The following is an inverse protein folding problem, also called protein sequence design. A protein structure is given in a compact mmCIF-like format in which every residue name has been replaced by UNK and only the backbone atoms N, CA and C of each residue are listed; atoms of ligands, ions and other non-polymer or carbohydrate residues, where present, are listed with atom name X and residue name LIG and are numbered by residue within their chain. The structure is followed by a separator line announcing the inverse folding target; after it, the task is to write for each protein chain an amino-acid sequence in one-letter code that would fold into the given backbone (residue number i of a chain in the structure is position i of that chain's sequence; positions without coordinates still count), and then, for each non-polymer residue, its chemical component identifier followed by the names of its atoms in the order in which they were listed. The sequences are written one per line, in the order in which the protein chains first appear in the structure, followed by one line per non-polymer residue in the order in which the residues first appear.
data_IF_219714151376
#
_entry.id   IF_219714151376
#
_cell.length_a   1.000
_cell.length_b   1.000
_cell.length_c   1.000
_cell.angle_alpha   90.00
_cell.angle_beta   90.00
_cell.angle_gamma   90.00
#
_symmetry.space_group_name_H-M   'P 1'
#
loop_
_entity.id
_entity.type
_entity.pdbx_description
1 polymer ?
#
# COMPACT_ATOMS: atom_id res chain seq x y z
N UNK A 1 -58.29 34.24 -28.19
CA UNK A 1 -58.84 33.45 -28.31
C UNK A 1 -57.61 32.49 -29.73
N UNK A 2 -57.68 31.30 -29.70
CA UNK A 2 -57.18 30.18 -30.31
C UNK A 2 -55.93 29.50 -29.07
N UNK A 3 -56.47 28.25 -28.26
CA UNK A 3 -56.34 26.80 -29.03
C UNK A 3 -54.84 26.40 -29.24
N UNK A 4 -54.52 25.75 -28.46
CA UNK A 4 -54.19 23.92 -28.31
C UNK A 4 -54.34 23.40 -27.17
N UNK A 5 -54.95 22.41 -27.38
CA UNK A 5 -54.87 21.25 -26.52
C UNK A 5 -53.90 20.18 -26.48
N UNK A 6 -53.50 19.82 -25.73
CA UNK A 6 -52.25 18.84 -25.77
C UNK A 6 -52.51 18.17 -24.37
N UNK A 7 -52.82 16.97 -24.92
CA UNK A 7 -52.79 15.51 -23.61
C UNK A 7 -51.42 15.57 -23.18
N UNK A 8 -51.05 15.43 -22.01
CA UNK A 8 -50.13 14.70 -21.61
C UNK A 8 -50.38 14.39 -20.65
N UNK A 9 -50.38 12.50 -20.15
CA UNK A 9 -51.06 11.76 -19.07
C UNK A 9 -50.01 12.11 -18.18
N UNK A 10 -50.50 10.82 -16.87
CA UNK A 10 -50.44 10.80 -15.75
C UNK A 10 -48.78 10.34 -15.39
N UNK A 11 -48.02 10.51 -14.70
CA UNK A 11 -46.94 10.03 -14.51
C UNK A 11 -46.84 8.15 -14.28
N UNK A 12 -45.99 7.84 -14.61
CA UNK A 12 -45.89 6.32 -15.00
C UNK A 12 -45.15 6.03 -13.13
N UNK A 13 -45.51 4.71 -12.71
CA UNK A 13 -44.86 3.60 -11.85
C UNK A 13 -43.31 4.00 -11.64
N UNK A 14 -42.86 4.03 -10.37
CA UNK A 14 -42.06 4.23 -9.83
C UNK A 14 -41.08 2.75 -10.44
N UNK A 15 -40.10 2.66 -11.16
CA UNK A 15 -39.60 1.20 -11.34
C UNK A 15 -37.76 1.48 -10.29
N UNK A 16 -38.32 0.58 -9.37
CA UNK A 16 -37.14 0.27 -8.32
C UNK A 16 -35.99 0.06 -9.12
N UNK A 17 -34.54 0.44 -9.17
CA UNK A 17 -33.32 -0.25 -9.50
C UNK A 17 -33.04 -1.12 -9.15
N UNK A 18 -33.48 -2.73 -9.86
CA UNK A 18 -32.81 -3.91 -9.01
C UNK A 18 -31.17 -3.53 -9.17
N UNK A 19 -30.44 -4.04 -8.28
CA UNK A 19 -29.06 -3.57 -7.97
C UNK A 19 -28.87 -5.12 -7.59
N UNK A 20 -28.34 -5.69 -9.04
CA UNK A 20 -27.75 -6.84 -8.87
C UNK A 20 -26.41 -6.95 -8.50
N UNK A 21 -26.87 -7.81 -7.18
CA UNK A 21 -26.07 -8.12 -6.15
C UNK A 21 -24.86 -8.95 -7.29
N UNK A 22 -23.80 -8.93 -7.35
CA UNK A 22 -22.78 -9.77 -7.86
C UNK A 22 -22.57 -10.20 -6.29
N UNK A 23 -22.73 -12.10 -6.54
CA UNK A 23 -21.67 -12.84 -5.71
C UNK A 23 -20.18 -12.42 -5.72
N UNK A 24 -19.68 -11.79 -5.13
CA UNK A 24 -18.17 -12.22 -4.78
C UNK A 24 -18.32 -13.45 -4.03
N UNK A 25 -17.72 -14.65 -4.70
CA UNK A 25 -16.99 -16.01 -4.80
C UNK A 25 -15.68 -15.71 -3.42
N UNK A 26 -15.74 -15.48 -2.59
CA UNK A 26 -14.28 -15.56 -1.42
C UNK A 26 -14.14 -16.55 -0.80
N UNK A 27 -13.18 -17.44 -1.10
CA UNK A 27 -12.85 -19.01 -0.50
C UNK A 27 -12.43 -18.95 0.57
N UNK A 28 -13.21 -18.60 1.98
CA UNK A 28 -12.59 -18.41 3.41
C UNK A 28 -11.98 -20.05 3.89
N UNK A 29 -10.97 -20.04 4.20
CA UNK A 29 -10.18 -21.28 4.66
C UNK A 29 -10.95 -20.90 5.75
N UNK A 30 -11.64 -21.86 6.40
CA UNK A 30 -11.27 -22.64 8.15
C UNK A 30 -10.45 -22.13 8.28
N UNK A 31 -10.54 -21.57 9.38
CA UNK A 31 -9.05 -21.47 11.19
C UNK A 31 -10.35 -21.95 12.27
N UNK A 32 -9.75 -22.83 11.96
CA UNK A 32 -10.22 -23.75 13.51
C UNK A 32 -9.77 -22.65 14.62
N UNK A 33 -10.75 -23.00 15.67
CA UNK A 33 -10.06 -22.20 16.88
C UNK A 33 -9.50 -23.36 17.25
N UNK A 34 -8.24 -23.15 17.60
CA UNK A 34 -7.37 -23.87 18.96
C UNK A 34 -7.43 -23.60 20.30
N UNK A 35 -8.63 -24.75 20.42
CA UNK A 35 -8.94 -24.47 22.44
C UNK A 35 -8.51 -24.97 22.95
N UNK A 36 -7.04 -25.01 23.20
CA UNK A 36 -6.10 -25.78 24.51
C UNK A 36 -5.85 -25.11 25.59
N UNK A 37 -7.11 -25.16 26.45
CA UNK A 37 -6.76 -25.01 28.06
C UNK A 37 -8.08 -25.51 28.43
N UNK A 38 -7.85 -26.96 28.64
CA UNK A 38 -9.36 -27.60 29.46
C UNK A 38 -8.20 -28.24 30.50
N UNK A 39 -8.24 -27.48 31.63
CA UNK A 39 -7.53 -28.07 32.98
C UNK A 39 -8.69 -29.54 33.38
N UNK A 40 -7.56 -30.29 33.94
CA UNK A 40 -8.08 -31.56 33.94
C UNK A 40 -8.92 -31.66 35.48
N UNK A 41 -9.93 -32.31 35.60
CA UNK A 41 -10.47 -32.95 37.00
C UNK A 41 -10.95 -34.14 36.73
N UNK A 42 -10.38 -34.93 36.88
CA UNK A 42 -10.48 -36.71 37.30
C UNK A 42 -12.08 -37.14 37.53
N UNK A 43 -12.73 -37.92 36.81
CA UNK A 43 -13.63 -38.58 37.76
C UNK A 43 -13.72 -39.85 36.67
N UNK A 44 -13.55 -41.45 36.79
CA UNK A 44 -13.49 -42.52 36.45
C UNK A 44 -15.48 -42.55 36.17
N UNK A 45 -16.05 -43.09 35.89
CA UNK A 45 -17.17 -43.77 35.39
C UNK A 45 -18.11 -43.58 34.35
N UNK A 46 -18.04 -44.65 33.88
CA UNK A 46 -19.11 -45.19 32.34
C UNK A 46 -20.00 -44.54 31.89
N UNK A 47 -20.25 -43.99 31.33
CA UNK A 47 -21.75 -42.98 30.73
C UNK A 47 -21.53 -42.58 29.52
N UNK A 48 -22.53 -42.54 28.90
CA UNK A 48 -23.11 -42.52 27.30
C UNK A 48 -22.32 -41.17 26.87
N UNK A 49 -22.05 -40.60 25.84
CA UNK A 49 -21.77 -39.50 25.27
C UNK A 49 -22.85 -38.36 26.16
N UNK A 50 -22.10 -37.43 27.27
CA UNK A 50 -22.79 -36.31 27.42
C UNK A 50 -22.49 -35.34 26.68
N UNK A 51 -23.18 -35.07 25.73
CA UNK A 51 -22.98 -33.65 25.32
C UNK A 51 -23.49 -32.14 26.26
N UNK A 52 -21.88 -31.78 25.77
CA UNK A 52 -22.42 -29.93 26.98
C UNK A 52 -23.79 -29.36 26.29
N UNK A 53 -23.84 -28.85 27.36
CA UNK A 53 -25.08 -27.55 26.70
C UNK A 53 -24.58 -27.19 26.40
N UNK A 54 -25.17 -25.82 25.57
CA UNK A 54 -24.93 -24.58 24.42
C UNK A 54 -24.72 -23.46 25.88
N UNK A 55 -23.65 -22.56 25.48
CA UNK A 55 -23.19 -21.92 26.66
C UNK A 55 -24.08 -20.54 26.76
N UNK A 56 -25.41 -20.57 26.12
CA UNK A 56 -26.24 -19.40 25.49
C UNK A 56 -27.84 -19.73 26.83
N UNK A 57 -27.20 -21.20 27.12
CA UNK A 57 -28.26 -21.33 28.72
C UNK A 57 -27.39 -21.00 29.74
N UNK A 58 -28.96 -20.50 30.52
CA UNK A 58 -28.89 -20.32 32.05
C UNK A 58 -28.95 -21.88 32.95
N UNK A 59 -28.93 -21.66 34.15
CA UNK A 59 -28.76 -22.85 34.92
C UNK A 59 -29.83 -24.14 34.66
N UNK A 60 -30.86 -23.34 34.89
CA UNK A 60 -32.59 -23.95 34.90
C UNK A 60 -32.71 -24.43 33.73
N UNK A 61 -31.97 -23.72 32.19
CA UNK A 61 -32.02 -24.45 31.23
C UNK A 61 -30.85 -25.95 30.79
N UNK A 62 -29.82 -25.72 31.43
CA UNK A 62 -29.05 -26.92 31.49
C UNK A 62 -28.94 -28.07 31.72
N UNK A 63 -29.88 -27.47 33.30
CA UNK A 63 -30.74 -28.99 33.90
C UNK A 63 -31.51 -29.21 33.09
N UNK A 64 -32.68 -28.97 32.41
CA UNK A 64 -33.88 -29.34 31.55
C UNK A 64 -32.93 -29.80 30.62
N UNK A 65 -32.07 -29.64 29.96
CA UNK A 65 -31.62 -30.22 28.62
C UNK A 65 -30.43 -31.48 29.32
N UNK A 66 -30.01 -31.80 30.21
CA UNK A 66 -29.50 -32.73 31.13
C UNK A 66 -30.49 -33.66 30.73
N UNK A 67 -31.87 -33.86 31.04
CA UNK A 67 -32.62 -34.76 31.13
C UNK A 67 -33.19 -35.37 29.45
N UNK A 68 -32.90 -34.54 28.51
CA UNK A 68 -33.10 -34.55 27.27
C UNK A 68 -32.37 -36.53 26.93
N UNK A 69 -32.46 -36.94 25.78
CA UNK A 69 -31.99 -37.85 25.16
C UNK A 69 -31.04 -37.56 24.18
N UNK A 70 -29.81 -38.53 24.03
CA UNK A 70 -28.50 -37.73 23.40
C UNK A 70 -29.04 -36.93 22.04
N UNK A 71 -30.16 -37.58 21.50
CA UNK A 71 -30.05 -37.42 19.89
C UNK A 71 -30.74 -35.69 19.67
N UNK A 72 -32.33 -35.47 21.06
CA UNK A 72 -32.08 -34.02 20.92
C UNK A 72 -31.43 -32.96 21.62
N UNK A 73 -30.05 -33.53 21.95
CA UNK A 73 -29.00 -32.39 22.72
C UNK A 73 -28.29 -32.50 21.54
N UNK A 74 -27.83 -33.86 20.86
CA UNK A 74 -27.19 -33.18 19.39
C UNK A 74 -27.57 -31.87 18.66
N UNK A 75 -29.30 -32.17 18.34
CA UNK A 75 -30.13 -31.41 17.97
C UNK A 75 -29.91 -30.17 18.06
N UNK A 76 -30.61 -29.96 19.16
CA UNK A 76 -30.61 -28.70 20.01
C UNK A 76 -29.18 -27.87 19.74
N UNK A 77 -27.96 -28.65 20.31
CA UNK A 77 -26.67 -27.69 20.52
C UNK A 77 -26.28 -27.64 18.66
N UNK A 78 -26.88 -28.57 17.77
CA UNK A 78 -26.07 -27.84 16.50
C UNK A 78 -26.81 -26.84 16.16
N UNK A 79 -28.63 -26.69 16.06
CA UNK A 79 -29.30 -25.73 16.14
C UNK A 79 -28.54 -24.47 16.73
N UNK A 80 -27.96 -24.16 18.02
CA UNK A 80 -28.13 -23.12 18.63
C UNK A 80 -26.51 -22.65 18.30
N UNK A 81 -25.55 -23.79 17.81
CA UNK A 81 -24.19 -23.42 16.99
C UNK A 81 -24.52 -22.36 16.05
N UNK A 82 -25.49 -23.36 15.24
CA UNK A 82 -25.52 -22.56 14.09
C UNK A 82 -26.46 -21.45 14.21
N UNK A 83 -27.54 -20.75 15.23
CA UNK A 83 -28.01 -19.46 15.58
C UNK A 83 -26.98 -18.98 15.88
N UNK A 84 -25.98 -18.96 17.26
CA UNK A 84 -24.61 -18.03 17.17
C UNK A 84 -23.86 -17.92 16.15
N UNK A 85 -23.40 -18.77 15.54
CA UNK A 85 -22.83 -18.42 13.95
C UNK A 85 -23.61 -17.43 12.92
N UNK A 86 -24.33 -17.62 12.69
CA UNK A 86 -25.78 -16.91 12.53
C UNK A 86 -25.80 -15.37 12.63
N UNK A 87 -26.03 -15.34 14.25
CA UNK A 87 -25.71 -13.99 14.78
C UNK A 87 -25.00 -12.88 14.81
N UNK A 88 -23.71 -13.77 14.99
CA UNK A 88 -22.27 -13.13 14.88
C UNK A 88 -21.76 -12.57 13.21
N UNK A 89 -22.70 -13.44 12.63
CA UNK A 89 -22.27 -13.07 10.81
C UNK A 89 -23.19 -11.58 10.82
N UNK A 90 -24.23 -11.91 11.06
CA UNK A 90 -24.97 -10.80 10.64
C UNK A 90 -24.93 -9.66 12.12
N UNK A 91 -24.52 -9.66 12.98
CA UNK A 91 -23.71 -8.96 13.83
C UNK A 91 -22.43 -8.10 13.29
N UNK A 92 -21.51 -8.45 13.05
CA UNK A 92 -20.32 -8.17 12.27
C UNK A 92 -20.87 -7.62 10.69
N UNK A 93 -21.22 -8.16 10.06
CA UNK A 93 -21.81 -7.52 8.56
C UNK A 93 -22.69 -6.23 9.03
N UNK A 94 -23.48 -5.61 10.09
CA UNK A 94 -24.03 -4.72 10.57
C UNK A 94 -22.92 -3.88 10.96
N UNK A 95 -21.97 -3.91 11.63
CA UNK A 95 -20.87 -3.12 12.21
C UNK A 95 -20.41 -2.78 11.12
N UNK A 96 -19.87 -3.68 9.82
CA UNK A 96 -19.33 -3.24 9.19
C UNK A 96 -19.78 -2.32 8.16
N UNK A 97 -21.08 -2.21 7.78
CA UNK A 97 -22.02 -1.61 6.72
C UNK A 97 -21.76 -0.55 8.14
N UNK A 98 -22.44 -0.43 8.98
CA UNK A 98 -22.48 0.88 9.72
C UNK A 98 -21.09 1.95 9.93
N UNK A 99 -19.99 1.00 9.58
CA UNK A 99 -18.76 1.86 9.46
C UNK A 99 -18.30 2.45 8.31
N UNK A 100 -19.11 1.71 7.47
CA UNK A 100 -18.70 1.95 5.52
C UNK A 100 -19.33 3.46 5.80
N UNK A 101 -20.98 3.07 5.99
CA UNK A 101 -21.83 4.49 5.55
C UNK A 101 -21.08 5.49 6.20
N UNK A 102 -20.69 6.01 7.83
CA UNK A 102 -20.27 6.83 8.57
C UNK A 102 -19.24 6.81 7.80
N UNK A 103 -18.41 6.36 7.43
CA UNK A 103 -16.55 6.98 6.11
C UNK A 103 -17.65 7.42 5.30
N UNK A 104 -18.37 7.11 4.29
CA UNK A 104 -19.20 7.50 3.12
C UNK A 104 -19.37 8.64 3.43
N UNK A 105 -20.14 9.06 4.34
CA UNK A 105 -21.03 9.80 4.98
C UNK A 105 -19.89 11.26 5.57
N UNK A 106 -18.83 10.65 5.97
CA UNK A 106 -17.61 11.27 6.23
C UNK A 106 -16.81 11.98 4.85
N UNK A 107 -16.75 10.96 3.76
CA UNK A 107 -15.70 11.44 2.60
C UNK A 107 -17.25 12.77 2.07
N UNK A 108 -18.58 12.19 1.51
CA UNK A 108 -19.41 13.44 0.95
C UNK A 108 -19.64 14.35 1.69
N UNK A 109 -19.15 14.39 2.79
CA UNK A 109 -19.30 15.82 3.74
C UNK A 109 -18.49 16.83 3.20
N UNK A 110 -17.26 16.27 3.17
CA UNK A 110 -15.95 16.49 3.00
C UNK A 110 -16.25 17.11 1.56
N UNK A 111 -16.25 16.54 0.35
CA UNK A 111 -16.93 17.31 -0.69
C UNK A 111 -17.62 17.91 -0.62
N UNK A 112 -18.36 17.98 -0.26
CA UNK A 112 -19.05 19.03 -0.64
C UNK A 112 -18.65 20.36 0.55
N UNK A 113 -17.90 20.12 1.31
CA UNK A 113 -17.03 21.41 2.06
C UNK A 113 -16.38 22.01 0.69
N UNK A 114 -15.53 20.84 -0.06
CA UNK A 114 -14.68 21.87 -1.17
C UNK A 114 -15.61 22.69 -2.33
N UNK A 115 -16.37 21.80 -2.56
CA UNK A 115 -17.65 22.22 -3.80
C UNK A 115 -18.21 23.51 -3.08
N UNK A 116 -18.48 23.70 -1.72
CA UNK A 116 -19.24 24.82 -1.10
C UNK A 116 -17.95 26.07 -1.22
N UNK A 117 -16.83 25.35 -1.31
CA UNK A 117 -15.60 26.94 -1.15
C UNK A 117 -15.54 27.16 -1.96
N UNK A 118 -15.54 26.14 -3.44
CA UNK A 118 -15.18 26.57 -4.83
C UNK A 118 -16.24 27.51 -5.69
N UNK A 119 -17.36 27.00 -5.03
CA UNK A 119 -18.75 27.84 -5.38
C UNK A 119 -18.75 29.31 -4.90
N UNK A 120 -18.45 29.24 -3.07
CA UNK A 120 -17.96 30.99 -2.50
C UNK A 120 -17.04 31.35 -3.32
N UNK A 121 -15.77 30.79 -3.78
CA UNK A 121 -15.23 31.62 -4.37
C UNK A 121 -15.17 32.16 -5.88
N UNK A 122 -16.00 31.21 -6.39
CA UNK A 122 -16.73 31.75 -8.00
C UNK A 122 -17.69 33.04 -7.80
N UNK A 123 -18.79 32.64 -6.84
CA UNK A 123 -19.25 33.82 -6.80
C UNK A 123 -18.80 34.94 -6.11
N UNK A 124 -17.68 34.79 -5.19
CA UNK A 124 -17.22 36.44 -4.34
C UNK A 124 -16.36 36.97 -5.35
N UNK A 125 -15.51 36.29 -6.17
CA UNK A 125 -14.70 36.93 -7.26
C UNK A 125 -15.88 37.73 -8.16
N UNK A 126 -16.92 37.43 -8.27
CA UNK A 126 -17.73 38.65 -8.90
C UNK A 126 -18.51 39.77 -8.50
N UNK A 127 -18.12 39.72 -6.83
CA UNK A 127 -18.90 40.80 -6.15
C UNK A 127 -17.44 41.70 -5.55
N UNK A 128 -16.37 41.45 -6.31
CA UNK A 128 -15.13 42.39 -5.81
C UNK A 128 -15.49 43.35 -5.88
N UNK A 129 -15.30 44.66 -5.03
CA UNK A 129 -15.36 45.97 -4.96
C UNK A 129 -14.69 46.33 -6.35
N UNK A 130 -15.37 47.28 -6.96
CA UNK A 130 -14.77 47.76 -7.91
C UNK A 130 -13.72 49.37 -7.35
N UNK A 131 -12.42 49.55 -7.89
CA UNK A 131 -11.86 51.10 -7.45
C UNK A 131 -13.18 51.89 -8.75
N UNK A 132 -13.08 53.12 -7.62
CA UNK A 132 -13.43 54.11 -8.65
C UNK A 132 -12.26 54.96 -9.49
N UNK A 133 -13.14 55.09 -10.61
CA UNK A 133 -12.44 55.59 -11.67
C UNK A 133 -11.52 56.98 -11.48
N UNK A 134 -10.17 56.87 -11.70
CA UNK A 134 -9.44 57.70 -11.05
C UNK A 134 -9.57 59.06 -11.79
N UNK A 135 -10.10 59.07 -12.79
CA UNK A 135 -10.80 60.71 -13.84
C UNK A 135 -11.43 61.35 -13.58
N UNK A 136 -12.31 60.84 -12.33
CA UNK A 136 -13.25 61.87 -11.53
C UNK A 136 -12.26 61.98 -10.48
N UNK A 137 -11.28 61.91 -10.57
CA UNK A 137 -10.24 62.98 -9.22
C UNK A 137 -9.56 63.99 -10.02
N UNK A 138 -9.55 64.17 -11.36
CA UNK A 138 -8.96 64.76 -12.26
C UNK A 138 -9.48 66.47 -12.29
N UNK A 139 -11.27 65.91 -12.42
CA UNK A 139 -12.18 67.36 -12.85
C UNK A 139 -12.79 67.94 -11.19
N UNK A 140 -12.63 69.11 -11.07
CA UNK A 140 -13.26 69.83 -9.64
C UNK A 140 -14.55 69.67 -9.42
N UNK A 141 -15.51 69.08 -10.61
CA UNK A 141 -16.84 68.83 -10.69
C UNK A 141 -17.18 67.94 -10.24
N UNK A 142 -16.13 66.88 -10.51
CA UNK A 142 -16.62 65.42 -10.33
C UNK A 142 -15.91 64.90 -9.06
N UNK A 143 -14.61 65.82 -8.20
CA UNK A 143 -14.22 65.30 -7.28
C UNK A 143 -14.77 64.72 -6.18
N UNK A 144 -15.77 65.34 -5.76
CA UNK A 144 -16.71 65.04 -4.64
C UNK A 144 -16.90 63.77 -4.56
N UNK A 145 -17.79 63.28 -5.70
CA UNK A 145 -18.28 61.93 -6.03
C UNK A 145 -16.84 60.78 -6.17
N UNK A 146 -15.93 61.34 -6.67
CA UNK A 146 -14.36 60.12 -6.47
C UNK A 146 -14.59 60.04 -4.99
N UNK A 147 -14.61 61.03 -4.10
CA UNK A 147 -14.38 60.66 -2.79
C UNK A 147 -15.12 60.07 -1.80
N UNK A 148 -16.60 60.22 -2.63
CA UNK A 148 -17.35 59.54 -2.14
C UNK A 148 -17.90 58.34 -1.93
N UNK A 149 -17.18 57.76 -3.36
CA UNK A 149 -17.10 56.60 -3.85
C UNK A 149 -15.47 55.58 -3.43
N UNK A 150 -14.74 56.35 -3.44
CA UNK A 150 -13.82 55.91 -2.71
C UNK A 150 -13.67 55.74 -1.20
N UNK A 151 -14.57 56.09 -0.47
CA UNK A 151 -15.03 56.00 0.90
C UNK A 151 -15.97 54.33 1.18
N UNK A 152 -16.80 54.47 0.07
CA UNK A 152 -17.44 53.08 -0.28
C UNK A 152 -16.44 52.14 -0.67
N UNK A 153 -15.73 52.05 -1.36
CA UNK A 153 -15.03 51.18 -1.63
C UNK A 153 -14.18 50.77 -0.17
N UNK A 154 -13.68 51.26 0.08
CA UNK A 154 -12.41 51.53 1.12
C UNK A 154 -13.54 50.34 2.65
N UNK A 155 -14.69 50.88 2.29
CA UNK A 155 -15.74 49.96 3.67
C UNK A 155 -15.87 48.84 2.90
N UNK A 156 -16.14 48.94 1.82
CA UNK A 156 -16.51 47.06 1.05
C UNK A 156 -15.20 46.70 1.05
N UNK A 157 -14.04 47.22 0.70
CA UNK A 157 -12.77 45.97 0.61
C UNK A 157 -12.60 45.44 2.02
N UNK A 158 -12.64 45.69 2.90
CA UNK A 158 -12.46 45.20 4.07
C UNK A 158 -13.52 44.22 4.75
N UNK A 159 -14.55 43.93 4.15
CA UNK A 159 -15.74 43.08 4.15
C UNK A 159 -15.22 42.07 3.15
N UNK A 160 -14.65 42.55 1.59
CA UNK A 160 -14.37 41.13 0.85
C UNK A 160 -13.46 40.88 1.20
N UNK A 161 -12.35 41.44 1.77
CA UNK A 161 -11.18 40.67 2.13
C UNK A 161 -11.61 39.36 3.90
N UNK A 162 -12.46 40.20 4.35
CA UNK A 162 -12.54 39.11 5.95
C UNK A 162 -13.75 37.74 4.90
N UNK A 163 -14.39 38.18 4.30
CA UNK A 163 -15.07 36.75 3.38
C UNK A 163 -14.08 35.37 2.64
N UNK A 164 -13.18 36.42 1.54
CA UNK A 164 -12.14 35.55 1.17
C UNK A 164 -11.13 35.10 1.85
N UNK A 165 -10.78 35.27 3.52
CA UNK A 165 -10.30 34.43 4.60
C UNK A 165 -11.20 33.35 5.04
N UNK A 166 -12.43 34.00 5.20
CA UNK A 166 -13.56 32.70 5.48
C UNK A 166 -13.27 31.77 4.63
N UNK A 167 -13.54 32.00 3.06
CA UNK A 167 -13.44 30.92 2.72
C UNK A 167 -12.19 30.00 2.29
N UNK A 168 -11.07 31.00 2.48
CA UNK A 168 -9.78 30.17 2.28
C UNK A 168 -9.41 29.13 3.12
N UNK A 169 -10.48 29.55 4.63
CA UNK A 169 -10.29 28.64 5.87
C UNK A 169 -11.10 27.41 6.06
N UNK A 170 -12.14 27.66 5.28
CA UNK A 170 -13.07 26.72 4.83
C UNK A 170 -12.61 25.41 3.64
N UNK A 171 -11.79 25.94 2.81
CA UNK A 171 -11.15 24.76 2.01
C UNK A 171 -9.91 24.40 2.98
N UNK A 172 -8.76 25.11 3.39
CA UNK A 172 -7.93 24.76 4.32
C UNK A 172 -8.41 23.77 5.57
N UNK A 173 -9.54 23.68 5.89
CA UNK A 173 -10.35 22.71 6.87
C UNK A 173 -10.77 21.18 5.94
N UNK A 174 -11.29 21.83 4.98
CA UNK A 174 -11.45 20.74 4.33
C UNK A 174 -10.38 19.90 3.87
N UNK A 175 -8.98 20.49 2.93
CA UNK A 175 -8.31 20.11 2.97
C UNK A 175 -7.64 18.94 4.01
N UNK A 176 -7.58 19.54 5.45
CA UNK A 176 -7.21 18.67 6.29
C UNK A 176 -8.06 17.46 6.89
N UNK A 177 -9.02 17.71 7.02
CA UNK A 177 -10.16 16.80 7.21
C UNK A 177 -9.73 16.02 6.39
N UNK A 178 -9.89 16.11 4.98
CA UNK A 178 -9.60 15.34 4.12
C UNK A 178 -7.96 14.22 3.86
N UNK A 179 -7.21 14.80 4.24
CA UNK A 179 -5.49 14.21 4.66
C UNK A 179 -5.69 13.45 5.58
N UNK A 180 -5.99 13.88 6.95
CA UNK A 180 -6.42 12.77 7.89
C UNK A 180 -7.10 11.60 7.53
N UNK A 181 -8.36 11.94 7.37
CA UNK A 181 -9.10 10.25 6.96
C UNK A 181 -8.35 9.59 5.46
N UNK A 182 -7.75 10.08 4.84
CA UNK A 182 -6.62 9.72 3.83
C UNK A 182 -5.29 8.90 4.41
N UNK A 183 -5.26 9.72 5.38
CA UNK A 183 -4.08 9.33 5.90
C UNK A 183 -4.19 7.75 6.94
N UNK A 184 -5.43 7.97 7.84
CA UNK A 184 -5.69 6.82 8.29
C UNK A 184 -6.17 5.80 8.10
N UNK A 185 -7.06 5.60 6.27
CA UNK A 185 -7.16 4.44 5.71
C UNK A 185 -6.40 4.09 5.36
N UNK A 186 -5.17 5.00 4.83
CA UNK A 186 -3.51 4.39 4.26
C UNK A 186 -3.13 3.67 4.98
N UNK A 187 -3.01 4.52 6.19
CA UNK A 187 -2.24 3.82 7.36
C UNK A 187 -2.72 2.12 7.97
N UNK A 188 -4.50 2.01 8.06
CA UNK A 188 -5.16 0.82 8.37
C UNK A 188 -5.02 -0.04 7.15
N UNK A 189 -4.88 0.39 6.00
CA UNK A 189 -4.88 -0.59 4.37
C UNK A 189 -3.12 -1.13 4.74
N UNK A 190 -2.08 -0.13 5.02
CA UNK A 190 -0.88 -0.83 5.07
C UNK A 190 -0.53 -1.65 6.48
N UNK A 191 -1.33 -1.33 7.46
CA UNK A 191 -0.97 -2.72 8.30
C UNK A 191 -2.24 -3.92 8.19
N UNK A 192 -2.56 -3.97 6.63
CA UNK A 192 -3.24 -5.46 6.31
C UNK A 192 -1.95 -6.19 5.90
N UNK A 193 -0.92 -5.60 5.52
CA UNK A 193 0.38 -6.40 5.11
C UNK A 193 0.81 -6.84 6.08
N UNK A 194 1.05 -7.92 5.75
CA UNK A 194 1.52 -8.85 6.91
C UNK A 194 3.08 -8.09 7.43
N UNK A 195 4.24 -8.09 6.07
CA UNK A 195 5.32 -7.43 6.50
C UNK A 195 5.59 -6.00 7.33
N UNK A 196 4.13 -4.93 6.98
CA UNK A 196 4.36 -3.91 7.52
C UNK A 196 3.82 -4.05 9.29
N UNK A 197 2.93 -4.95 9.46
CA UNK A 197 1.67 -5.15 10.48
C UNK A 197 3.09 -5.97 11.55
N UNK A 198 3.95 -6.47 11.32
CA UNK A 198 5.17 -7.48 12.13
C UNK A 198 6.36 -6.10 12.32
N UNK A 199 6.45 -5.48 13.37
CA UNK A 199 7.72 -4.17 13.76
C UNK A 199 9.29 -4.81 13.76
N UNK A 200 9.36 -6.10 13.71
CA UNK A 200 10.60 -6.37 13.55
C UNK A 200 10.79 -6.61 11.97
N UNK A 201 10.03 -6.97 10.62
CA UNK A 201 10.40 -6.98 9.28
C UNK A 201 9.60 -5.25 8.55
N UNK A 202 9.31 -4.78 9.33
CA UNK A 202 8.43 -3.23 8.94
C UNK A 202 9.83 -2.66 8.42
N UNK A 203 10.98 -2.31 9.14
CA UNK A 203 11.51 -1.35 8.54
C UNK A 203 12.68 -2.10 7.37
N UNK A 204 13.02 -3.42 7.17
CA UNK A 204 13.47 -4.00 5.94
C UNK A 204 12.70 -4.40 4.97
N UNK A 205 11.49 -4.09 5.16
CA UNK A 205 10.32 -4.22 3.98
C UNK A 205 10.33 -2.62 3.27
N UNK A 206 10.37 -1.92 3.90
CA UNK A 206 10.13 -0.48 3.81
C UNK A 206 11.46 -0.26 3.25
N UNK A 207 12.72 -0.77 3.62
CA UNK A 207 13.33 0.18 3.03
C UNK A 207 13.78 -0.83 1.50
N UNK A 208 13.91 -1.50 1.31
CA UNK A 208 13.39 -2.67 0.22
C UNK A 208 12.22 -1.90 -0.63
N UNK A 209 11.23 -1.14 -0.26
CA UNK A 209 9.99 -0.71 -1.34
C UNK A 209 10.45 0.50 -1.69
N UNK A 210 11.09 1.96 -0.84
CA UNK A 210 11.80 2.75 -0.77
C UNK A 210 13.35 2.70 -1.61
N UNK A 211 13.67 1.60 -1.29
CA UNK A 211 14.78 1.55 -2.11
C UNK A 211 15.93 2.86 -3.23
N UNK A 212 16.17 3.98 -2.44
CA UNK A 212 17.11 4.58 -3.44
C UNK A 212 17.20 4.62 -4.75
N UNK A 213 17.67 3.50 -5.49
CA UNK A 213 18.39 3.31 -6.81
C UNK A 213 17.35 2.47 -7.71
N UNK A 214 16.12 2.11 -7.03
CA UNK A 214 14.96 1.86 -7.66
C UNK A 214 14.13 3.18 -7.40
N UNK A 215 14.22 3.96 -6.64
CA UNK A 215 13.09 5.45 -6.78
C UNK A 215 13.74 6.26 -7.68
N UNK A 216 14.76 6.12 -7.67
CA UNK A 216 15.68 7.14 -9.22
C UNK A 216 15.83 6.90 -10.50
N UNK A 217 15.51 4.80 -10.53
CA UNK A 217 14.91 4.44 -11.93
C UNK A 217 13.71 4.77 -12.37
N UNK A 218 12.44 4.89 -11.33
CA UNK A 218 11.06 4.96 -11.18
C UNK A 218 10.92 6.53 -11.37
N UNK A 219 11.55 7.60 -11.49
CA UNK A 219 12.17 8.49 -10.81
C UNK A 219 10.81 9.72 -10.09
N UNK A 220 10.45 8.75 -9.20
CA UNK A 220 10.22 9.01 -7.64
C UNK A 220 11.17 9.81 -6.83
N UNK A 221 10.42 10.85 -5.79
CA UNK A 221 11.46 10.77 -5.00
C UNK A 221 10.25 10.01 -3.52
N UNK A 222 11.50 9.46 -2.74
CA UNK A 222 11.05 8.53 -1.88
C UNK A 222 10.58 9.63 -0.87
N UNK A 223 10.06 10.31 -0.79
CA UNK A 223 9.66 11.20 0.64
C UNK A 223 8.22 11.57 0.25
N UNK A 224 8.35 11.93 -1.08
CA UNK A 224 6.80 12.51 -1.70
C UNK A 224 6.02 10.85 -1.77
N UNK A 225 6.08 9.99 -1.97
CA UNK A 225 5.61 8.74 -2.31
C UNK A 225 5.31 8.03 -0.80
N UNK A 226 5.91 8.19 -0.14
CA UNK A 226 6.25 7.61 1.10
C UNK A 226 5.08 8.46 1.52
N UNK A 227 4.56 9.97 1.63
CA UNK A 227 3.19 10.61 2.15
C UNK A 227 2.01 10.04 1.27
N UNK A 228 2.11 9.99 0.35
CA UNK A 228 0.85 9.41 -1.03
C UNK A 228 0.96 8.37 -1.55
N UNK A 229 1.94 7.18 -1.50
CA UNK A 229 1.61 5.71 -1.43
C UNK A 229 0.52 5.38 -0.68
N UNK A 230 -0.56 4.74 -1.37
CA UNK A 230 -1.67 3.26 -0.90
C UNK A 230 -1.11 1.95 -0.85
N UNK A 231 -1.95 1.11 -0.15
CA UNK A 231 -1.19 0.09 0.38
C UNK A 231 -0.95 -0.84 -0.88
N UNK A 232 -1.62 -0.85 -2.14
CA UNK A 232 -1.69 -1.02 -3.30
C UNK A 232 -0.21 -0.87 -3.81
N UNK A 233 0.13 0.94 -4.07
CA UNK A 233 1.41 1.59 -4.32
C UNK A 233 2.55 0.21 -4.11
N UNK A 234 2.34 0.56 -2.60
CA UNK A 234 3.60 -0.20 -1.17
C UNK A 234 3.41 -1.79 -1.88
N UNK A 235 2.60 -2.19 -2.13
CA UNK A 235 2.84 -3.93 -2.82
C UNK A 235 3.33 -4.56 -4.11
N UNK A 236 2.84 -2.94 -4.86
CA UNK A 236 3.11 -2.83 -6.28
C UNK A 236 4.30 -2.48 -6.54
N UNK A 237 5.40 -1.89 -5.88
CA UNK A 237 6.86 -1.18 -5.27
C UNK A 237 7.66 -2.53 -5.16
N UNK A 238 7.03 -2.94 -4.19
CA UNK A 238 7.70 -4.36 -3.32
C UNK A 238 7.72 -5.41 -5.16
N UNK A 239 7.13 -6.00 -5.33
CA UNK A 239 7.10 -6.87 -6.75
C UNK A 239 8.33 -5.97 -7.64
N UNK A 240 8.18 -4.62 -7.88
CA UNK A 240 8.88 -4.30 -9.25
C UNK A 240 10.04 -4.07 -8.12
N UNK A 241 10.77 -3.73 -6.90
CA UNK A 241 11.98 -4.36 -6.47
C UNK A 241 12.24 -6.12 -6.97
N UNK A 242 11.22 -6.94 -6.21
CA UNK A 242 11.80 -8.40 -6.66
C UNK A 242 12.07 -8.59 -8.06
N UNK A 243 11.39 -7.88 -8.90
CA UNK A 243 11.75 -7.86 -10.47
C UNK A 243 13.23 -7.21 -10.68
N UNK A 244 13.52 -6.07 -10.01
CA UNK A 244 14.92 -5.64 -10.31
C UNK A 244 16.00 -6.55 -9.20
N UNK A 245 16.16 -7.02 -8.41
CA UNK A 245 16.73 -8.02 -8.34
C UNK A 245 16.97 -9.16 -9.02
N UNK A 246 15.82 -9.64 -9.56
CA UNK A 246 16.16 -11.12 -10.11
C UNK A 246 16.79 -10.31 -11.79
N UNK A 247 16.86 -8.87 -12.30
CA UNK A 247 17.62 -8.66 -13.43
C UNK A 247 18.93 -8.49 -12.84
N UNK A 248 19.23 -7.91 -11.85
CA UNK A 248 20.41 -7.88 -11.11
C UNK A 248 21.23 -9.01 -10.95
N UNK A 249 20.36 -10.13 -10.80
CA UNK A 249 20.84 -11.31 -10.80
C UNK A 249 21.27 -12.13 -11.88
N UNK A 250 20.66 -12.28 -12.36
CA UNK A 250 20.92 -12.01 -14.30
C UNK A 250 21.99 -11.94 -14.53
N UNK A 251 22.18 -10.04 -14.73
CA UNK A 251 22.90 -9.70 -15.33
C UNK A 251 24.55 -10.03 -14.55
N UNK A 252 24.56 -10.20 -13.16
CA UNK A 252 25.69 -11.10 -12.82
C UNK A 252 25.95 -12.57 -13.00
N UNK A 253 25.08 -12.68 -13.72
CA UNK A 253 25.49 -14.39 -14.13
C UNK A 253 25.82 -14.44 -15.27
N UNK A 254 24.72 -13.66 -16.50
CA UNK A 254 25.29 -13.18 -17.51
C UNK A 254 27.14 -12.65 -17.89
N UNK A 255 27.36 -11.72 -17.29
CA UNK A 255 28.53 -11.01 -16.50
C UNK A 255 29.84 -12.49 -16.65
N UNK A 256 28.98 -13.10 -15.76
CA UNK A 256 29.89 -14.40 -15.31
C UNK A 256 30.00 -15.63 -16.45
N UNK A 257 29.29 -15.99 -17.16
CA UNK A 257 29.28 -16.19 -18.47
C UNK A 257 30.14 -15.64 -19.64
N UNK A 258 29.79 -14.38 -19.98
CA UNK A 258 30.49 -13.71 -20.79
C UNK A 258 32.44 -13.67 -20.06
N UNK A 259 32.74 -13.64 -18.99
CA UNK A 259 34.06 -13.55 -18.62
C UNK A 259 35.20 -14.44 -19.25
N UNK A 260 35.04 -15.78 -19.82
CA UNK A 260 35.78 -16.38 -21.03
C UNK A 260 35.77 -16.32 -21.96
N UNK A 261 34.45 -15.47 -22.58
CA UNK A 261 34.31 -15.48 -24.34
C UNK A 261 35.27 -14.03 -24.17
N UNK A 262 35.03 -12.80 -22.92
CA UNK A 262 35.91 -11.81 -23.14
C UNK A 262 37.45 -12.02 -23.01
N UNK A 263 37.40 -12.61 -22.04
CA UNK A 263 39.39 -13.49 -22.07
C UNK A 263 39.55 -14.14 -23.43
N UNK A 264 38.86 -14.64 -23.89
CA UNK A 264 39.03 -15.11 -24.59
C UNK A 264 39.59 -13.99 -25.98
N UNK A 265 38.32 -13.30 -26.27
CA UNK A 265 38.61 -12.40 -26.96
C UNK A 265 39.97 -11.55 -26.87
N UNK A 266 40.35 -11.01 -25.80
CA UNK A 266 41.10 -9.84 -25.10
C UNK A 266 42.13 -10.76 -25.52
N UNK A 267 42.91 -12.33 -25.45
CA UNK A 267 43.96 -12.88 -25.72
C UNK A 267 44.03 -13.32 -27.37
N UNK A 268 42.88 -13.30 -28.18
CA UNK A 268 42.63 -13.06 -29.55
C UNK A 268 42.90 -11.39 -30.02
N UNK A 269 42.74 -10.75 -29.41
CA UNK A 269 43.22 -9.32 -29.98
C UNK A 269 44.67 -9.12 -29.93
N UNK A 270 45.48 -10.33 -28.95
CA UNK A 270 46.95 -9.67 -29.02
C UNK A 270 47.96 -10.74 -29.91
N UNK A 271 48.10 -10.43 -31.15
CA UNK A 271 48.94 -10.50 -32.00
C UNK A 271 49.85 -10.69 -31.48
N UNK A 272 50.86 -12.09 -31.45
CA UNK A 272 51.93 -12.08 -31.03
C UNK A 272 52.57 -12.62 -29.77
N UNK A 273 51.79 -13.38 -28.85
CA UNK A 273 52.59 -13.65 -27.88
C UNK A 273 51.63 -15.33 -27.44
N UNK A 274 52.68 -16.13 -28.33
CA UNK A 274 52.11 -17.37 -28.31
C UNK A 274 53.39 -17.95 -27.14
N UNK A 275 52.88 -17.75 -25.65
CA UNK A 275 54.10 -18.57 -24.50
C UNK A 275 53.43 -20.03 -24.71
N UNK A 276 54.31 -20.51 -25.11
CA UNK A 276 54.50 -22.20 -25.24
C UNK A 276 54.54 -22.86 -23.47
N UNK A 277 52.88 -23.00 -22.91
CA UNK A 277 52.90 -22.98 -21.54
C UNK A 277 54.05 -24.74 -21.23
N UNK A 278 53.86 -25.30 -22.47
CA UNK A 278 54.35 -26.62 -22.55
C UNK A 278 56.16 -26.64 -21.92
N UNK A 279 56.98 -26.03 -22.48
CA UNK A 279 58.53 -25.65 -22.46
C UNK A 279 58.67 -25.48 -20.68
N UNK A 280 57.63 -24.73 -19.79
CA UNK A 280 57.87 -23.87 -18.39
C UNK A 280 58.14 -25.35 -17.80
N UNK A 281 56.77 -26.07 -17.67
CA UNK A 281 56.44 -27.10 -16.96
C UNK A 281 57.33 -28.57 -17.05
N UNK A 282 58.40 -28.96 -18.55
CA UNK A 282 58.98 -29.42 -18.62
C UNK A 282 60.29 -29.31 -17.94
N UNK A 283 61.08 -28.32 -18.31
CA UNK A 283 61.78 -27.70 -17.71
C UNK A 283 61.98 -27.56 -16.28
N UNK A 284 61.01 -27.57 -15.33
CA UNK A 284 60.74 -27.63 -14.17
C UNK A 284 61.04 -29.23 -13.65
N UNK A 285 60.52 -29.89 -14.36
CA UNK A 285 60.29 -31.02 -13.99
C UNK A 285 61.74 -32.24 -14.64
N UNK A 286 62.32 -31.77 -15.48
CA UNK A 286 63.45 -31.87 -15.71
C UNK A 286 65.03 -31.76 -14.67
N UNK A 287 64.24 -30.60 -14.29
CA UNK A 287 65.62 -29.99 -13.01
C UNK A 287 65.17 -30.49 -11.71
N UNK A 288 63.79 -31.15 -11.56
CA UNK A 288 63.38 -31.79 -9.93
C UNK A 288 63.73 -33.38 -9.91
N UNK A 289 63.88 -33.75 -11.44
CA UNK A 289 64.34 -34.95 -12.05
C UNK A 289 66.12 -35.36 -11.40
N UNK A 290 66.60 -34.20 -12.23
CA UNK A 290 67.95 -34.20 -11.86
C UNK A 290 68.41 -33.56 -10.51
N UNK A 291 67.63 -32.67 -9.78
CA UNK A 291 67.86 -32.45 -8.36
C UNK A 291 67.65 -33.87 -7.57
N UNK A 292 66.72 -34.94 -7.71
CA UNK A 292 66.58 -36.42 -6.93
C UNK A 292 67.48 -37.05 -7.43
N UNK A 293 68.41 -37.17 -8.45
CA UNK A 293 69.24 -38.05 -8.89
C UNK A 293 70.29 -37.45 -8.53
N UNK A 294 70.93 -36.45 -8.25
CA UNK A 294 72.45 -36.02 -7.87
C UNK A 294 72.61 -35.86 -6.27
N UNK A 295 71.33 -35.59 -5.63
CA UNK A 295 71.70 -35.93 -3.91
C UNK A 295 72.91 -35.05 -3.66
N UNK A 296 72.76 -34.14 -3.94
CA UNK A 296 73.52 -32.83 -2.82
C UNK A 296 73.31 -31.42 -3.90
N UNK A 297 73.08 -30.31 -3.05
CA UNK A 297 73.21 -28.75 -3.09
C UNK A 297 73.71 -27.96 -4.57
N UNK A 298 74.79 -29.03 -5.05
CA UNK A 298 75.70 -28.51 -6.07
C UNK A 298 75.57 -28.67 -7.48
N UNK A 299 74.48 -29.55 -7.78
CA UNK A 299 73.89 -29.94 -9.24
C UNK A 299 73.48 -28.26 -9.78
N UNK A 300 72.61 -27.65 -8.95
CA UNK A 300 71.64 -26.23 -9.49
C UNK A 300 72.73 -25.08 -10.16
N UNK A 301 73.77 -25.24 -8.99
CA UNK A 301 74.84 -24.10 -9.46
C UNK A 301 75.36 -24.57 -11.10
N UNK A 302 75.53 -25.80 -11.06
CA UNK A 302 76.61 -26.13 -12.45
C UNK A 302 75.85 -25.72 -13.69
N UNK A 303 74.36 -26.38 -13.43
CA UNK A 303 73.29 -25.87 -14.55
C UNK A 303 72.98 -24.68 -14.87
N UNK A 304 73.43 -24.07 -13.75
CA UNK A 304 72.38 -22.68 -14.43
C UNK A 304 73.80 -21.83 -15.28
N UNK A 305 75.19 -22.14 -14.24
CA UNK A 305 76.42 -21.80 -15.02
C UNK A 305 76.52 -22.17 -16.97
N UNK A 306 76.10 -23.57 -16.63
CA UNK A 306 76.45 -23.68 -18.45
C UNK A 306 75.17 -23.11 -19.18
N UNK A 307 74.30 -22.75 -18.88
CA UNK A 307 73.47 -22.43 -19.85
C UNK A 307 72.98 -20.53 -20.18
N UNK A 308 74.18 -19.98 -19.11
CA UNK A 308 74.16 -18.79 -18.95
C UNK A 308 75.54 -18.00 -19.86
N UNK A 309 76.14 -18.91 -20.14
CA UNK A 309 77.96 -18.58 -20.93
C UNK A 309 78.01 -19.30 -22.14
N UNK A 310 76.96 -20.19 -22.68
CA UNK A 310 77.02 -21.26 -23.78
C UNK A 310 76.25 -20.43 -24.91
#
# INVERSE_FOLDING_TARGET
MFSQTEQSEPPQEEVEPEQEIQELEDGEQYDEPDDSDIEESEAEGEQETAIAAPISFNAEEREVFSQLQPEAQAFITEVETRRNANVTKVTTKAAEAQRLAEANAAQQVNQAKQEFAWQLEAITANFAPQKPNPSLAQNPETIATYVAAMAQYDAEIGQFEQMKHQIAAIRQQAEQEGQAAFVQERDKALMQIPEIANQETRQEYLDKVFDPDLMQALRYEASELAQIADAEDVKRLNYIAGLKEKADKYDAAMKKKMKPVREAKARATKPGLVQDKTNKNRALSEAMALQKQTGGKDGTEQALRAKLFG
#
